data_IF_303590381929
#
_entry.id   IF_303590381929
#
_cell.length_a   1.000
_cell.length_b   1.000
_cell.length_c   1.000
_cell.angle_alpha   90.00
_cell.angle_beta   90.00
_cell.angle_gamma   90.00
#
_symmetry.space_group_name_H-M   'P 1'
#
loop_
_entity.id
_entity.type
_entity.pdbx_description
1 polymer ?
#
# COMPACT_ATOMS: atom_id res chain seq x y z
N UNK A 1 3.74 -25.33 11.40
CA UNK A 1 2.18 -24.82 11.63
C UNK A 1 1.51 -24.84 10.18
N UNK A 2 0.66 -25.52 10.16
CA UNK A 2 -0.12 -25.50 8.83
C UNK A 2 -0.85 -24.72 8.60
N UNK A 3 -0.71 -23.94 7.66
CA UNK A 3 -1.37 -22.84 7.31
C UNK A 3 -3.08 -22.88 7.27
N UNK A 4 -4.00 -22.82 8.59
CA UNK A 4 -5.33 -23.51 9.00
C UNK A 4 -6.02 -22.44 7.66
N UNK A 5 -6.96 -22.23 6.58
CA UNK A 5 -8.32 -21.33 6.40
C UNK A 5 -9.34 -21.14 7.60
N UNK A 6 -9.76 -19.81 7.50
CA UNK A 6 -10.34 -18.84 8.61
C UNK A 6 -11.78 -19.97 8.52
N UNK A 7 -12.13 -20.88 7.87
CA UNK A 7 -13.45 -20.87 7.51
C UNK A 7 -13.34 -22.88 7.72
N UNK A 8 -14.45 -23.30 8.37
CA UNK A 8 -14.88 -24.38 8.18
C UNK A 8 -15.22 -25.86 7.07
N UNK A 9 -15.13 -26.62 6.62
CA UNK A 9 -15.52 -27.18 5.80
C UNK A 9 -17.19 -26.93 5.56
N UNK A 10 -17.52 -27.91 6.98
CA UNK A 10 -19.03 -27.45 6.52
C UNK A 10 -19.83 -26.28 5.97
N UNK A 11 -19.00 -25.58 6.44
CA UNK A 11 -19.43 -24.16 6.18
C UNK A 11 -18.68 -23.53 4.94
N UNK A 12 -18.09 -24.00 4.39
CA UNK A 12 -17.27 -24.05 2.81
C UNK A 12 -18.56 -24.69 2.08
N UNK A 13 -18.61 -25.86 2.40
CA UNK A 13 -19.88 -26.67 1.75
C UNK A 13 -21.46 -25.60 1.68
N UNK A 14 -21.35 -24.95 2.26
CA UNK A 14 -22.61 -24.33 2.49
C UNK A 14 -22.62 -23.37 1.36
N UNK A 15 -21.85 -22.64 1.19
CA UNK A 15 -21.33 -21.55 0.51
C UNK A 15 -20.77 -21.95 -0.82
N UNK A 16 -20.43 -23.25 -1.50
CA UNK A 16 -20.10 -23.35 -2.47
C UNK A 16 -21.34 -24.44 -2.97
N UNK A 17 -22.68 -24.74 -2.39
CA UNK A 17 -24.08 -25.04 -2.95
C UNK A 17 -24.33 -23.77 -3.59
N UNK A 18 -24.48 -22.51 -2.86
CA UNK A 18 -25.23 -20.94 -3.11
C UNK A 18 -24.37 -20.72 -4.27
N UNK A 19 -22.74 -20.68 -4.34
CA UNK A 19 -22.02 -20.13 -4.95
C UNK A 19 -21.05 -20.55 -6.26
N UNK A 20 -20.82 -20.69 -7.25
CA UNK A 20 -20.42 -21.41 -7.74
C UNK A 20 -18.93 -20.81 -7.89
N UNK A 21 -17.91 -22.14 -7.68
CA UNK A 21 -16.72 -22.02 -7.95
C UNK A 21 -16.23 -21.91 -9.38
N UNK A 22 -15.18 -21.20 -9.65
CA UNK A 22 -14.36 -20.60 -8.14
C UNK A 22 -14.54 -18.81 -7.79
N UNK A 23 -14.35 -19.03 -6.64
CA UNK A 23 -14.46 -16.89 -6.35
C UNK A 23 -13.44 -16.85 -5.43
N UNK A 24 -13.83 -15.85 -4.82
CA UNK A 24 -12.61 -15.21 -3.39
C UNK A 24 -13.76 -14.59 -2.67
N UNK A 25 -13.12 -15.95 -1.45
CA UNK A 25 -13.72 -15.29 -0.10
C UNK A 25 -12.93 -14.78 1.23
N UNK A 26 -13.77 -13.93 1.60
CA UNK A 26 -12.75 -13.04 2.92
C UNK A 26 -13.54 -12.64 3.67
N UNK A 27 -12.64 -13.03 4.93
CA UNK A 27 -13.35 -12.66 6.03
C UNK A 27 -13.02 -11.25 6.82
N UNK A 28 -14.44 -10.95 6.86
CA UNK A 28 -14.79 -9.57 7.11
C UNK A 28 -14.27 -9.25 8.40
N UNK A 29 -14.46 -10.08 9.91
CA UNK A 29 -14.01 -9.77 10.79
C UNK A 29 -12.47 -9.77 10.76
N UNK A 30 -11.78 -10.17 10.13
CA UNK A 30 -9.96 -10.50 10.11
C UNK A 30 -9.89 -8.77 9.56
N UNK A 31 -10.18 -8.81 8.67
CA UNK A 31 -10.07 -7.35 8.03
C UNK A 31 -9.97 -6.31 8.75
N UNK A 32 -11.67 -6.26 9.28
CA UNK A 32 -11.49 -4.86 10.50
C UNK A 32 -10.90 -5.16 11.72
N UNK A 33 -10.12 -6.62 12.64
CA UNK A 33 -9.28 -6.65 13.28
C UNK A 33 -8.21 -6.03 13.04
N UNK A 34 -7.21 -6.48 11.70
CA UNK A 34 -6.30 -5.47 11.28
C UNK A 34 -6.36 -4.41 11.06
N UNK A 35 -7.22 -3.45 10.75
CA UNK A 35 -7.41 -1.97 9.93
C UNK A 35 -6.87 -1.63 11.54
N UNK A 36 -8.06 -1.85 12.42
CA UNK A 36 -7.84 -1.55 13.93
C UNK A 36 -6.76 -1.67 14.72
N UNK A 37 -5.68 -2.88 14.25
CA UNK A 37 -4.43 -2.71 14.60
C UNK A 37 -3.43 -1.82 13.80
N UNK A 38 -3.53 -1.84 13.02
CA UNK A 38 -2.96 -1.10 12.19
C UNK A 38 -2.89 0.42 12.99
N UNK A 39 -4.33 1.15 12.64
CA UNK A 39 -4.86 2.32 13.67
C UNK A 39 -4.05 2.48 15.31
N UNK A 40 -4.36 1.52 15.77
CA UNK A 40 -3.89 1.33 17.07
C UNK A 40 -2.19 1.51 17.36
N UNK A 41 -1.42 0.74 16.41
CA UNK A 41 0.01 0.70 15.95
C UNK A 41 0.64 2.08 15.74
N UNK A 42 -0.04 3.06 15.35
CA UNK A 42 0.30 4.68 14.60
C UNK A 42 -0.49 5.27 15.71
N UNK A 43 -1.15 5.01 16.96
CA UNK A 43 -2.44 6.15 17.41
C UNK A 43 -1.58 7.32 18.29
N UNK A 44 0.05 7.40 18.11
CA UNK A 44 0.80 7.65 19.13
C UNK A 44 1.32 9.35 18.24
N UNK A 45 0.66 9.18 16.77
CA UNK A 45 0.65 10.02 15.68
C UNK A 45 -0.53 10.46 15.72
N UNK A 46 -1.11 11.90 15.73
CA UNK A 46 -2.12 12.25 15.89
C UNK A 46 -3.16 12.54 14.34
N UNK A 47 -1.70 12.43 13.91
CA UNK A 47 -2.38 12.46 12.17
C UNK A 47 -2.77 11.70 11.61
N UNK A 48 -2.01 10.40 12.23
CA UNK A 48 -2.10 9.04 11.28
C UNK A 48 -3.08 8.70 10.27
N UNK A 49 -2.92 8.41 9.55
CA UNK A 49 -3.82 7.55 8.44
C UNK A 49 -3.58 6.52 7.35
N UNK A 50 -3.98 5.23 7.74
CA UNK A 50 -3.94 4.20 6.85
C UNK A 50 -4.58 5.07 5.74
N UNK A 51 -4.34 4.56 4.36
CA UNK A 51 -4.20 5.13 3.57
C UNK A 51 -4.59 3.59 1.95
N UNK A 52 -5.95 2.69 2.21
CA UNK A 52 -5.60 1.49 1.50
C UNK A 52 -5.48 1.43 0.22
N UNK A 53 -4.45 0.65 -0.34
CA UNK A 53 -4.19 0.47 -1.72
C UNK A 53 -4.86 -0.09 -2.24
N UNK A 54 -5.84 0.78 -2.75
CA UNK A 54 -7.37 0.00 -3.90
C UNK A 54 -6.46 -1.30 -5.17
N UNK A 55 -5.71 -0.94 -5.32
CA UNK A 55 -5.01 -1.95 -6.36
C UNK A 55 -5.08 -3.41 -5.68
N UNK A 56 -5.14 -3.16 -4.47
CA UNK A 56 -4.64 -4.82 -3.50
C UNK A 56 -5.63 -5.76 -3.81
N UNK A 57 -6.99 -5.09 -3.61
CA UNK A 57 -8.32 -5.67 -3.57
C UNK A 57 -9.54 -4.43 -3.93
N UNK A 58 -9.62 -4.36 -5.26
CA UNK A 58 -10.39 -3.10 -5.88
C UNK A 58 -11.93 -3.65 -5.48
N UNK A 59 -12.74 -3.76 -4.63
CA UNK A 59 -14.15 -4.12 -4.36
C UNK A 59 -14.79 -3.42 -3.40
N UNK A 60 -15.72 -3.08 -3.81
CA UNK A 60 -16.51 -1.83 -3.02
C UNK A 60 -16.99 -1.86 -1.83
N UNK A 61 -17.10 -3.52 -1.73
CA UNK A 61 -17.85 -4.11 -0.29
C UNK A 61 -16.61 -3.87 1.11
N UNK A 62 -15.44 -4.34 0.54
CA UNK A 62 -13.88 -4.13 1.06
C UNK A 62 -13.32 -2.68 1.56
N UNK A 63 -13.59 -2.26 0.29
CA UNK A 63 -13.46 -0.38 0.66
C UNK A 63 -14.11 -0.03 1.48
N UNK A 64 -15.82 -0.11 1.75
CA UNK A 64 -16.50 0.00 2.59
C UNK A 64 -16.45 -0.13 3.76
N UNK A 65 -16.14 -1.16 4.43
CA UNK A 65 -15.49 -2.12 5.55
C UNK A 65 -14.02 -1.31 6.02
N UNK A 66 -13.50 -1.17 5.17
CA UNK A 66 -12.19 -0.51 5.58
C UNK A 66 -12.41 0.97 6.01
N UNK A 67 -13.59 1.84 5.22
CA UNK A 67 -13.72 3.16 5.48
C UNK A 67 -14.55 3.33 6.70
N UNK A 68 -14.94 2.18 7.03
CA UNK A 68 -16.49 2.13 8.68
C UNK A 68 -14.87 2.19 9.35
N UNK A 69 -13.94 1.45 9.44
CA UNK A 69 -12.65 1.52 10.47
C UNK A 69 -11.81 2.47 9.79
N UNK A 70 -12.21 3.67 9.33
CA UNK A 70 -11.10 4.58 9.24
C UNK A 70 -10.08 5.04 8.54
N UNK A 71 -9.87 4.05 7.78
CA UNK A 71 -8.93 3.88 6.53
C UNK A 71 -9.53 5.10 5.52
N UNK A 72 -8.55 5.49 4.92
CA UNK A 72 -8.62 6.45 3.47
C UNK A 72 -8.37 5.28 2.46
N UNK A 73 -8.36 5.74 1.29
CA UNK A 73 -7.82 4.66 0.37
C UNK A 73 -6.69 5.47 -0.93
N UNK A 74 -5.54 4.98 -1.17
CA UNK A 74 -4.78 5.33 -2.31
C UNK A 74 -5.04 4.33 -3.30
N UNK A 75 -5.37 5.88 -4.46
CA UNK A 75 -5.55 5.21 -6.38
C UNK A 75 -4.64 5.02 -6.91
N UNK A 76 -4.21 4.91 -7.53
CA UNK A 76 -3.66 4.54 -8.70
C UNK A 76 -3.64 4.98 -10.41
N UNK A 77 -5.52 4.87 -10.66
CA UNK A 77 -6.19 5.34 -11.72
C UNK A 77 -7.40 5.98 -11.42
N UNK A 78 -7.44 6.44 -12.77
CA UNK A 78 -9.34 7.29 -12.72
C UNK A 78 -10.39 6.46 -12.05
N UNK A 79 -10.31 4.71 -12.69
CA UNK A 79 -11.02 4.28 -12.02
C UNK A 79 -11.41 3.76 -10.43
N UNK A 80 -10.24 3.89 -9.72
CA UNK A 80 -10.12 3.91 -8.58
C UNK A 80 -10.28 5.23 -7.99
N UNK A 81 -10.17 6.13 -8.51
CA UNK A 81 -10.45 7.40 -7.49
C UNK A 81 -12.17 7.52 -7.64
N UNK A 82 -12.99 7.39 -9.01
CA UNK A 82 -14.20 6.95 -9.45
C UNK A 82 -15.28 6.18 -8.02
N UNK A 83 -14.61 5.02 -8.20
CA UNK A 83 -15.37 4.02 -6.85
C UNK A 83 -15.06 4.58 -5.75
N UNK A 84 -14.20 5.14 -5.24
CA UNK A 84 -13.47 5.73 -3.89
C UNK A 84 -14.80 6.88 -3.68
N UNK A 85 -15.09 7.82 -4.77
CA UNK A 85 -16.19 8.71 -5.00
C UNK A 85 -17.02 8.11 -4.64
N UNK A 86 -18.34 7.07 -5.43
CA UNK A 86 -19.00 6.43 -5.41
C UNK A 86 -18.90 5.43 -3.86
N UNK A 87 -18.26 5.22 -3.47
CA UNK A 87 -18.29 4.66 -1.61
C UNK A 87 -18.67 6.09 -1.06
N UNK A 88 -18.28 7.11 -1.09
CA UNK A 88 -18.26 8.26 -0.33
C UNK A 88 -17.37 8.67 0.47
N UNK A 89 -16.09 8.16 0.43
CA UNK A 89 -14.85 8.50 0.59
C UNK A 89 -14.99 10.13 0.50
N UNK A 90 -14.29 11.02 1.75
CA UNK A 90 -14.32 12.24 1.45
C UNK A 90 -13.03 12.36 1.14
N UNK A 91 -12.89 13.98 0.59
CA UNK A 91 -11.22 13.98 -0.36
C UNK A 91 -10.41 13.89 0.74
N UNK A 92 -10.37 14.52 1.70
CA UNK A 92 -9.12 14.21 2.91
C UNK A 92 -9.19 12.64 3.09
N UNK A 93 -9.59 11.76 2.86
CA UNK A 93 -9.25 10.19 2.87
C UNK A 93 -8.90 9.72 1.17
N UNK A 94 -8.59 10.77 0.45
CA UNK A 94 -8.11 9.63 -1.03
C UNK A 94 -6.62 10.38 -1.32
N UNK A 95 -5.95 9.72 -1.41
CA UNK A 95 -4.58 9.34 -2.01
C UNK A 95 -4.49 9.33 -3.71
N UNK A 96 -4.05 9.80 -4.53
CA UNK A 96 -3.45 9.74 -5.84
C UNK A 96 -2.37 9.53 -6.26
N UNK A 97 -1.49 8.54 -6.16
CA UNK A 97 -0.28 7.81 -6.56
C UNK A 97 0.11 6.99 -8.14
N UNK A 98 -0.21 8.08 -8.93
CA UNK A 98 0.09 7.12 -10.19
C UNK A 98 1.80 7.75 -11.02
N UNK A 99 1.96 6.42 -11.27
CA UNK A 99 3.32 6.89 -12.11
C UNK A 99 3.60 7.01 -13.51
N UNK A 100 2.22 6.77 -14.20
CA UNK A 100 2.42 7.13 -16.18
C UNK A 100 0.89 7.99 -15.84
N UNK A 101 0.72 9.02 -15.47
CA UNK A 101 -0.72 9.89 -15.27
C UNK A 101 -1.28 10.36 -16.95
N UNK A 102 -2.02 10.37 -17.08
CA UNK A 102 -2.63 11.14 -17.92
C UNK A 102 -2.84 12.85 -17.77
N UNK A 103 -3.70 13.75 -18.69
CA UNK A 103 -4.24 14.77 -18.48
C UNK A 103 -5.34 14.64 -17.42
N UNK A 104 -5.96 13.68 -18.01
CA UNK A 104 -7.54 13.84 -17.26
C UNK A 104 -7.55 13.06 -16.15
N UNK A 105 -6.69 12.30 -15.43
CA UNK A 105 -6.92 11.60 -14.48
C UNK A 105 -6.29 12.96 -13.35
N UNK A 106 -5.24 13.82 -13.86
CA UNK A 106 -5.32 14.64 -13.21
C UNK A 106 -6.15 16.11 -12.70
N UNK A 107 -6.40 16.12 -13.72
CA UNK A 107 -8.08 16.91 -14.13
C UNK A 107 -8.86 16.76 -12.91
N UNK A 108 -9.11 15.53 -12.85
CA UNK A 108 -10.68 14.34 -12.18
C UNK A 108 -10.05 14.25 -10.66
N UNK A 109 -8.49 14.13 -10.10
CA UNK A 109 -7.94 14.00 -8.86
C UNK A 109 -8.37 15.65 -8.32
N UNK A 110 -7.83 16.27 -8.91
CA UNK A 110 -7.77 17.81 -8.48
C UNK A 110 -9.47 17.67 -8.07
N UNK A 111 -10.67 17.65 -9.19
CA UNK A 111 -11.64 18.55 -9.16
C UNK A 111 -12.71 17.61 -7.87
N UNK A 112 -12.20 16.60 -7.34
CA UNK A 112 -12.04 15.95 -6.21
C UNK A 112 -11.67 16.65 -5.31
N UNK A 113 -10.60 16.74 -5.20
CA UNK A 113 -9.58 17.23 -4.20
C UNK A 113 -8.44 16.02 -3.67
N UNK A 114 -8.59 15.24 -4.15
CA UNK A 114 -7.68 14.40 -3.87
C UNK A 114 -6.40 14.53 -3.24
N UNK A 115 -5.35 14.57 -2.50
CA UNK A 115 -4.03 14.09 -2.20
C UNK A 115 -3.17 14.03 -3.27
N UNK A 116 -2.44 14.46 -4.17
CA UNK A 116 -1.74 13.93 -5.19
C UNK A 116 -0.74 13.84 -4.44
N UNK A 117 0.19 12.89 -4.93
CA UNK A 117 1.55 11.84 -4.94
C UNK A 117 2.39 11.76 -6.62
N UNK A 118 3.19 12.98 -6.84
CA UNK A 118 3.82 13.36 -7.80
C UNK A 118 5.32 12.43 -8.20
N UNK A 119 5.44 11.50 -9.05
CA UNK A 119 6.27 10.43 -9.33
C UNK A 119 6.96 11.16 -10.06
N UNK A 120 7.14 11.75 -10.67
CA UNK A 120 8.42 12.74 -11.56
C UNK A 120 8.21 13.65 -11.13
N UNK A 121 9.92 14.74 -12.02
CA UNK A 121 10.06 15.61 -11.16
C UNK A 121 9.14 16.53 -12.75
N UNK A 122 9.17 16.03 -13.60
CA UNK A 122 8.38 16.74 -14.86
C UNK A 122 6.91 16.48 -14.81
N UNK A 123 6.33 15.71 -13.91
CA UNK A 123 4.91 15.48 -13.27
C UNK A 123 4.44 16.70 -12.96
N UNK A 124 5.24 17.48 -11.63
CA UNK A 124 5.11 18.99 -11.89
C UNK A 124 4.17 19.71 -12.65
N UNK A 125 5.21 20.41 -14.00
CA UNK A 125 4.79 20.92 -14.95
C UNK A 125 3.58 20.52 -15.71
N UNK A 126 3.51 19.09 -15.86
CA UNK A 126 2.44 18.44 -16.45
C UNK A 126 0.87 18.53 -15.69
N UNK A 127 1.07 18.37 -14.44
CA UNK A 127 -0.29 18.81 -13.37
C UNK A 127 -0.31 20.29 -13.80
N UNK A 128 0.24 21.67 -13.87
CA UNK A 128 0.01 23.05 -13.35
C UNK A 128 -0.13 23.28 -15.06
N UNK A 129 0.26 22.70 -16.41
CA UNK A 129 -0.43 22.77 -17.02
C UNK A 129 -1.85 22.14 -17.48
N UNK A 130 -2.16 20.70 -16.98
CA UNK A 130 -3.58 20.23 -17.08
C UNK A 130 -4.19 20.51 -16.52
N UNK A 131 -3.91 20.81 -14.91
CA UNK A 131 -4.68 21.04 -13.75
C UNK A 131 -4.97 22.24 -13.05
N UNK A 132 -3.54 22.77 -13.28
CA UNK A 132 -3.16 23.73 -11.98
C UNK A 132 -2.87 23.02 -10.85
N UNK A 133 -1.81 23.91 -9.96
CA UNK A 133 -1.58 23.34 -8.90
C UNK A 133 -2.22 23.27 -7.60
N UNK A 134 -2.48 22.22 -7.37
CA UNK A 134 -3.58 22.59 -5.62
C UNK A 134 -2.31 23.14 -4.74
N UNK A 135 -2.85 23.29 -3.47
CA UNK A 135 -2.75 23.65 -2.40
C UNK A 135 -1.58 22.68 -1.41
N UNK A 136 -1.91 21.06 -1.83
CA UNK A 136 -1.50 19.96 -1.25
C UNK A 136 -0.89 19.17 -2.00
N UNK A 137 0.50 19.55 -2.18
CA UNK A 137 1.40 18.13 -2.45
C UNK A 137 1.95 17.63 -2.13
N UNK A 138 2.24 15.90 -2.85
CA UNK A 138 3.40 15.07 -2.12
C UNK A 138 4.48 14.58 -3.71
N UNK A 139 5.49 14.75 -2.97
CA UNK A 139 6.51 14.27 -3.76
C UNK A 139 7.10 12.81 -3.70
N UNK A 140 7.03 11.88 -4.38
CA UNK A 140 7.91 10.55 -4.26
C UNK A 140 9.51 10.58 -4.05
N UNK A 141 9.99 10.52 -3.42
CA UNK A 141 11.73 10.41 -3.27
C UNK A 141 12.54 8.61 -4.09
N UNK A 142 13.32 9.06 -4.43
CA UNK A 142 14.08 7.76 -4.92
C UNK A 142 15.10 7.62 -4.11
N UNK A 143 15.73 7.22 -3.26
CA UNK A 143 17.23 7.03 -2.39
C UNK A 143 18.20 7.01 -3.76
N UNK A 144 17.74 6.10 -4.95
CA UNK A 144 18.88 5.59 -5.41
C UNK A 144 19.64 4.03 -5.15
N UNK A 145 20.81 3.83 -5.53
CA UNK A 145 21.58 2.91 -4.44
C UNK A 145 20.88 1.68 -4.40
N UNK A 146 21.48 0.17 -3.56
CA UNK A 146 20.41 -1.06 -3.01
C UNK A 146 19.90 -0.69 -1.91
N UNK A 147 18.71 -1.15 -1.72
CA UNK A 147 17.79 -1.28 -0.20
C UNK A 147 17.49 -2.73 0.00
N UNK A 148 18.67 -2.94 1.58
CA UNK A 148 18.89 -4.52 1.25
C UNK A 148 17.90 -5.09 2.07
N UNK A 149 16.63 -4.28 2.18
CA UNK A 149 15.50 -4.87 3.32
C UNK A 149 14.60 -5.11 2.67
N UNK A 150 14.37 -4.79 0.70
CA UNK A 150 13.34 -5.43 0.20
C UNK A 150 13.10 -6.75 -0.30
N UNK A 151 12.57 -7.00 -1.48
CA UNK A 151 12.78 -8.28 -2.48
C UNK A 151 13.09 -8.11 -3.61
N UNK A 152 13.78 -8.82 -4.20
CA UNK A 152 14.41 -8.71 -5.61
C UNK A 152 13.63 -8.05 -6.60
N UNK A 153 12.64 -7.45 -5.94
CA UNK A 153 11.87 -6.31 -7.65
C UNK A 153 11.77 -4.74 -7.32
N UNK A 154 12.74 -4.57 -5.49
CA UNK A 154 12.77 -3.15 -5.50
C UNK A 154 14.05 -3.35 -4.75
N UNK A 155 15.34 -4.16 -4.98
CA UNK A 155 16.31 -3.74 -4.08
C UNK A 155 17.18 -3.30 -4.69
N UNK A 156 16.75 -2.92 -5.87
CA UNK A 156 18.14 -1.68 -6.49
C UNK A 156 16.70 -0.29 -6.77
N UNK A 157 16.52 0.23 -6.12
CA UNK A 157 16.02 1.43 -6.69
C UNK A 157 16.69 2.36 -7.56
N UNK A 158 17.52 2.18 -7.96
CA UNK A 158 18.33 3.08 -9.22
C UNK A 158 17.90 2.69 -10.40
N UNK A 159 17.55 1.27 -10.46
CA UNK A 159 16.98 0.55 -11.57
C UNK A 159 15.47 0.83 -11.50
N UNK A 160 14.82 1.43 -10.73
CA UNK A 160 13.62 1.32 -10.78
C UNK A 160 12.87 2.78 -11.50
N UNK A 161 11.84 2.78 -12.06
CA UNK A 161 11.39 3.77 -12.63
C UNK A 161 10.98 5.27 -12.10
N UNK A 162 10.63 4.33 -10.37
CA UNK A 162 9.77 5.01 -9.64
C UNK A 162 10.38 6.17 -8.92
N UNK A 163 9.35 7.58 -8.56
CA UNK A 163 10.23 8.45 -8.08
C UNK A 163 11.65 9.44 -8.60
N UNK A 164 11.85 10.38 -7.71
CA UNK A 164 12.35 11.35 -8.05
C UNK A 164 13.67 11.22 -7.27
N UNK A 165 15.08 11.83 -7.64
CA UNK A 165 16.11 11.55 -7.15
C UNK A 165 16.37 12.96 -5.96
N UNK A 166 17.60 12.60 -5.28
CA UNK A 166 17.08 13.82 -4.21
C UNK A 166 17.47 15.12 -4.87
N UNK A 167 18.29 15.80 -5.63
CA UNK A 167 18.72 16.53 -6.81
C UNK A 167 17.24 17.15 -7.12
N UNK A 168 16.59 16.85 -7.92
CA UNK A 168 15.38 16.67 -8.58
C UNK A 168 13.90 16.80 -7.46
N UNK A 169 14.25 16.06 -6.26
CA UNK A 169 13.01 16.70 -4.85
C UNK A 169 13.19 18.02 -4.42
N UNK A 170 14.54 18.69 -4.23
CA UNK A 170 14.98 19.73 -3.94
C UNK A 170 14.29 20.64 -4.94
N UNK A 171 14.12 20.16 -6.06
CA UNK A 171 14.52 21.81 -7.18
C UNK A 171 12.35 21.47 -7.26
N UNK A 172 12.18 20.46 -6.68
CA UNK A 172 10.52 20.13 -7.02
C UNK A 172 10.14 21.24 -6.01
N UNK A 173 10.68 21.24 -4.52
CA UNK A 173 10.07 21.63 -3.60
C UNK A 173 10.37 23.01 -3.34
N UNK A 174 11.67 23.33 -3.99
CA UNK A 174 12.04 24.81 -3.73
C UNK A 174 10.59 25.92 -5.56
N UNK A 175 10.86 24.86 -6.24
CA UNK A 175 9.47 25.37 -7.48
C UNK A 175 8.56 25.95 -6.93
N UNK A 176 7.78 24.48 -6.48
CA UNK A 176 6.28 24.18 -5.68
C UNK A 176 6.08 25.59 -4.42
N UNK A 177 7.23 25.82 -3.62
CA UNK A 177 7.06 26.49 -2.86
C UNK A 177 7.05 28.47 -3.06
N UNK A 178 7.71 28.51 -4.63
CA UNK A 178 8.12 30.17 -5.21
C UNK A 178 6.63 29.99 -6.17
N UNK A 179 5.75 28.74 -6.08
CA UNK A 179 4.44 28.79 -6.78
C UNK A 179 3.56 29.28 -5.99
N UNK A 180 3.68 28.93 -4.48
CA UNK A 180 2.53 29.34 -3.40
C UNK A 180 1.60 27.85 -2.90
N UNK A 181 2.36 26.41 -3.20
CA UNK A 181 2.12 25.81 -2.81
C UNK A 181 2.35 26.30 -1.09
N UNK A 182 1.21 25.22 -0.68
CA UNK A 182 1.33 25.46 0.78
C UNK A 182 1.44 24.07 1.82
N UNK A 183 1.25 23.23 1.38
CA UNK A 183 1.31 21.96 2.34
C UNK A 183 1.90 21.25 1.46
N UNK A 184 3.20 20.65 2.35
CA UNK A 184 3.85 19.36 1.48
C UNK A 184 4.54 18.11 2.24
N UNK A 185 3.77 17.40 1.48
CA UNK A 185 4.08 15.80 1.73
C UNK A 185 5.59 15.38 0.86
N UNK A 186 5.53 14.06 1.71
CA UNK A 186 6.81 13.21 1.21
C UNK A 186 6.61 11.70 1.09
N UNK A 187 6.74 11.28 -0.02
CA UNK A 187 6.47 9.63 0.05
C UNK A 187 7.65 8.67 -0.78
N UNK A 188 7.92 7.70 0.11
CA UNK A 188 9.07 6.85 -0.85
C UNK A 188 8.28 5.16 -0.40
N UNK A 189 8.51 4.64 -1.33
CA UNK A 189 7.95 3.41 -1.84
C UNK A 189 9.33 2.69 -2.12
N UNK A 190 10.04 2.13 -1.13
CA UNK A 190 10.82 0.87 -1.99
C UNK A 190 11.00 -0.92 -1.74
N UNK A 191 9.68 -1.50 -0.99
CA UNK A 191 9.98 -2.17 -1.04
C UNK A 191 8.04 -3.26 -1.36
N UNK A 192 8.22 -4.14 -1.78
CA UNK A 192 6.98 -5.30 -1.65
C UNK A 192 7.53 -6.48 -0.70
N UNK A 193 6.01 -7.21 -0.35
CA UNK A 193 5.81 -8.32 0.46
C UNK A 193 7.14 -8.20 1.34
N UNK A 194 7.76 -7.30 2.36
CA UNK A 194 8.65 -7.79 3.07
C UNK A 194 8.17 -8.10 4.48
N UNK A 195 8.77 -9.32 4.48
CA UNK A 195 8.33 -10.13 5.84
C UNK A 195 9.37 -9.72 7.21
N UNK A 196 9.54 -8.36 7.38
CA UNK A 196 10.64 -8.26 8.72
C UNK A 196 9.80 -6.72 9.30
N UNK A 197 10.01 -6.46 10.83
CA UNK A 197 9.78 -5.51 11.24
C UNK A 197 10.54 -4.49 11.05
N UNK A 198 11.77 -4.65 10.62
CA UNK A 198 12.47 -3.37 10.53
C UNK A 198 12.46 -2.33 9.15
N UNK A 199 11.89 -2.99 8.21
CA UNK A 199 11.53 -2.25 6.70
C UNK A 199 10.73 -0.77 6.91
N UNK A 200 10.23 -0.30 8.08
CA UNK A 200 9.57 0.45 8.12
C UNK A 200 10.04 1.38 8.78
N UNK A 201 10.24 1.55 10.19
CA UNK A 201 11.47 1.90 10.93
C UNK A 201 12.77 2.21 10.02
N UNK A 202 13.78 1.36 9.39
CA UNK A 202 14.47 2.19 8.28
C UNK A 202 13.92 3.54 7.59
N UNK A 203 12.92 2.73 6.72
CA UNK A 203 12.37 4.04 5.77
C UNK A 203 12.51 4.95 6.52
N UNK A 204 11.47 4.57 7.77
CA UNK A 204 10.71 5.92 8.07
C UNK A 204 12.04 6.99 8.98
N UNK A 205 13.27 6.61 9.12
CA UNK A 205 14.49 7.13 9.43
C UNK A 205 15.22 7.75 8.03
N UNK A 206 15.62 7.59 7.11
CA UNK A 206 15.50 8.02 5.83
C UNK A 206 14.85 9.23 5.61
N UNK A 207 13.63 8.86 5.44
CA UNK A 207 12.48 10.00 5.26
C UNK A 207 12.28 11.29 6.07
N UNK A 208 12.96 10.87 7.43
CA UNK A 208 12.70 11.91 8.58
C UNK A 208 13.88 12.64 8.50
N UNK A 209 14.94 12.06 8.09
CA UNK A 209 16.69 12.69 8.33
C UNK A 209 16.55 13.81 7.21
N UNK A 210 15.55 13.35 5.56
CA UNK A 210 15.55 14.03 4.57
C UNK A 210 14.49 15.04 4.27
N UNK A 211 13.30 14.90 5.55
CA UNK A 211 12.49 16.26 5.84
C UNK A 211 12.93 17.03 6.44
N UNK A 212 14.14 16.48 7.41
CA UNK A 212 15.24 18.08 8.26
C UNK A 212 15.97 18.86 7.58
N UNK A 213 16.53 18.09 6.51
CA UNK A 213 17.87 18.53 5.24
C UNK A 213 16.51 19.78 4.32
N UNK A 214 15.64 18.89 4.12
CA UNK A 214 14.19 19.97 3.38
C UNK A 214 14.17 21.22 3.97
N UNK A 215 13.65 21.13 5.16
CA UNK A 215 13.61 22.11 6.55
C UNK A 215 14.58 23.12 6.27
N UNK A 216 15.91 22.89 6.49
CA UNK A 216 17.20 23.43 6.73
C UNK A 216 17.69 24.13 5.50
N UNK A 217 17.57 23.71 4.24
CA UNK A 217 18.21 23.52 3.10
C UNK A 217 17.23 24.69 2.21
N UNK A 218 15.96 24.38 2.88
CA UNK A 218 14.50 25.15 1.61
C UNK A 218 13.90 25.93 2.52
N UNK A 219 13.88 25.67 3.59
CA UNK A 219 12.85 26.33 4.54
C UNK A 219 11.44 25.73 4.11
N UNK A 220 11.55 24.50 3.71
CA UNK A 220 9.79 24.23 3.61
C UNK A 220 9.97 22.86 4.59
N UNK A 221 8.78 23.24 5.12
CA UNK A 221 8.53 22.49 6.68
C UNK A 221 7.46 21.28 6.02
N UNK A 222 7.47 19.98 6.23
CA UNK A 222 6.57 19.21 5.62
C UNK A 222 5.41 18.91 6.40
N UNK A 223 4.25 18.54 6.18
CA UNK A 223 2.93 18.37 7.03
C UNK A 223 2.64 16.64 7.28
N UNK A 224 3.36 15.95 6.06
CA UNK A 224 3.39 14.65 6.19
C UNK A 224 3.95 13.81 5.61
N UNK A 225 4.59 12.88 6.27
CA UNK A 225 5.52 11.92 5.52
C UNK A 225 4.52 10.79 5.31
N UNK A 226 4.85 9.94 4.04
CA UNK A 226 3.71 8.84 3.49
C UNK A 226 4.86 7.30 3.43
N UNK A 227 5.01 6.71 4.44
CA UNK A 227 5.63 5.59 4.27
C UNK A 227 5.18 3.94 3.45
N UNK A 228 4.63 4.29 2.74
CA UNK A 228 3.39 4.03 1.55
C UNK A 228 3.08 2.66 2.18
N UNK A 229 3.52 1.63 1.27
CA UNK A 229 2.88 0.11 1.59
C UNK A 229 4.14 -0.71 1.83
N UNK A 230 4.44 -1.96 1.17
CA UNK A 230 5.22 -2.62 1.56
C UNK A 230 5.57 -3.55 2.48
N UNK A 231 4.71 -4.05 3.70
CA UNK A 231 4.88 -4.53 4.79
C UNK A 231 4.17 -6.14 3.87
N UNK A 232 4.62 -7.04 4.51
CA UNK A 232 4.54 -8.63 3.94
C UNK A 232 3.79 -9.54 4.56
N UNK A 233 3.34 -10.39 3.65
CA UNK A 233 2.81 -11.85 4.14
C UNK A 233 3.92 -12.56 3.37
N UNK A 234 4.10 -13.67 4.87
CA UNK A 234 4.49 -14.98 4.37
C UNK A 234 3.37 -16.04 3.57
N UNK A 235 3.21 -16.45 2.51
CA UNK A 235 2.20 -17.65 2.23
C UNK A 235 2.64 -18.86 2.38
N UNK A 236 3.69 -19.06 3.27
CA UNK A 236 3.88 -20.27 3.13
C UNK A 236 3.44 -21.16 4.96
N UNK A 237 3.98 -22.40 4.67
CA UNK A 237 3.22 -23.17 5.86
C UNK A 237 3.82 -22.34 7.08
N UNK A 238 5.11 -21.97 6.98
CA UNK A 238 5.94 -21.31 7.96
C UNK A 238 5.33 -19.88 8.79
N UNK A 239 4.71 -19.78 8.07
CA UNK A 239 3.48 -18.80 8.10
C UNK A 239 4.82 -17.48 9.43
N UNK A 240 5.61 -16.74 8.75
CA UNK A 240 6.09 -15.68 9.52
C UNK A 240 5.35 -14.90 9.09
N UNK A 241 5.12 -13.91 10.78
CA UNK A 241 4.44 -12.92 10.55
C UNK A 241 4.85 -11.11 11.01
N UNK A 242 4.76 -10.25 10.45
CA UNK A 242 4.99 -9.31 11.09
C UNK A 242 4.28 -8.39 12.02
N UNK A 243 4.79 -8.11 13.28
CA UNK A 243 4.34 -7.59 14.16
C UNK A 243 3.75 -6.19 14.06
N UNK A 244 2.62 -5.49 13.62
CA UNK A 244 2.09 -4.27 13.31
C UNK A 244 2.56 -3.44 14.21
N UNK A 245 2.49 -3.89 15.94
CA UNK A 245 3.14 -2.53 16.82
C UNK A 245 4.56 -2.52 17.34
N UNK A 246 5.24 -3.63 17.06
CA UNK A 246 6.41 -3.67 16.96
C UNK A 246 7.03 -3.04 15.87
N UNK A 247 6.60 -2.67 14.57
CA UNK A 247 6.54 -1.81 13.48
C UNK A 247 6.21 -0.14 13.83
N UNK A 248 5.12 -0.41 14.41
CA UNK A 248 4.74 1.04 15.02
C UNK A 248 5.20 1.81 16.29
N UNK A 249 6.05 1.03 16.98
CA UNK A 249 6.88 1.12 18.28
C UNK A 249 8.75 1.69 17.45
N UNK A 250 8.39 1.23 16.30
CA UNK A 250 10.18 1.43 15.87
C UNK A 250 10.28 2.56 15.34
N UNK A 251 8.33 2.84 14.21
CA UNK A 251 8.71 3.92 13.85
C UNK A 251 8.78 5.31 14.93
N UNK A 252 8.30 5.04 15.74
CA UNK A 252 7.72 6.17 16.86
C UNK A 252 8.81 6.62 17.39
N UNK A 253 9.71 5.66 17.56
CA UNK A 253 11.39 5.38 17.99
C UNK A 253 12.26 6.57 17.43
N UNK A 254 12.20 6.48 16.07
CA UNK A 254 12.31 6.82 14.85
C UNK A 254 12.02 8.32 14.53
N UNK A 255 10.43 8.72 15.22
CA UNK A 255 10.33 10.01 15.04
C UNK A 255 10.98 10.59 16.22
N UNK A 256 10.92 10.35 17.27
CA UNK A 256 11.02 11.17 18.71
C UNK A 256 12.47 11.29 18.41
N UNK A 257 13.66 10.52 17.72
CA UNK A 257 14.64 10.62 17.52
C UNK A 257 15.44 11.69 16.40
N UNK A 258 14.18 11.48 15.85
CA UNK A 258 14.99 12.45 14.43
C UNK A 258 14.19 13.89 14.40
N UNK A 259 12.72 13.62 14.36
CA UNK A 259 12.11 14.74 14.01
C UNK A 259 11.87 15.54 15.22
N UNK A 260 11.45 15.15 16.18
CA UNK A 260 10.88 15.65 17.26
C UNK A 260 12.04 16.98 17.37
N UNK A 261 13.46 16.44 17.91
CA UNK A 261 14.38 17.51 18.07
C UNK A 261 14.26 19.12 17.25
N UNK A 262 14.12 18.96 15.78
CA UNK A 262 14.25 19.22 14.82
C UNK A 262 13.16 20.13 14.15
N UNK A 263 12.15 20.30 15.50
CA UNK A 263 10.94 21.21 15.27
C UNK A 263 9.91 20.60 14.46
N UNK A 264 9.63 19.33 13.66
CA UNK A 264 9.05 18.73 12.94
C UNK A 264 8.33 17.76 13.69
N UNK A 265 8.02 17.37 15.04
CA UNK A 265 6.76 16.61 15.45
C UNK A 265 5.92 16.81 15.31
N UNK A 266 4.62 17.81 14.44
CA UNK A 266 3.66 18.02 14.16
C UNK A 266 3.49 17.60 12.46
N UNK A 267 4.38 16.57 11.94
CA UNK A 267 4.15 15.88 10.67
C UNK A 267 3.55 14.76 10.75
N UNK A 268 2.20 14.24 9.95
CA UNK A 268 1.53 13.31 10.10
C UNK A 268 2.22 12.43 9.27
N UNK A 269 2.05 11.39 9.96
CA UNK A 269 2.54 9.60 9.52
C UNK A 269 1.47 8.94 8.67
N UNK A 270 1.49 8.82 7.33
CA UNK A 270 0.15 7.86 6.31
C UNK A 270 1.24 6.92 5.95
N UNK A 271 0.47 5.53 5.56
CA UNK A 271 0.72 4.30 5.43
C UNK A 271 -0.22 4.16 4.42
N UNK A 272 0.72 3.14 3.42
CA UNK A 272 -0.47 2.60 1.97
C UNK A 272 -0.72 1.10 2.10
N UNK A 273 -0.37 0.25 3.61
CA UNK A 273 -1.12 -1.12 3.13
C UNK A 273 -1.94 -1.43 2.25
N UNK A 274 -1.46 -2.32 1.76
CA UNK A 274 -2.67 -3.09 1.01
C UNK A 274 -2.19 -4.62 1.18
N UNK A 275 -1.71 -5.33 0.64
CA UNK A 275 -1.47 -7.01 0.74
C UNK A 275 -1.42 -6.89 2.74
N UNK A 276 -1.09 -6.66 3.22
CA UNK A 276 -0.97 -6.75 5.09
C UNK A 276 -2.83 -7.09 5.07
N UNK A 277 -3.23 -6.05 4.76
CA UNK A 277 -4.86 -5.44 5.31
C UNK A 277 -5.61 -6.77 5.04
N UNK A 278 -5.34 -7.42 3.63
CA UNK A 278 -6.07 -7.77 3.07
C UNK A 278 -5.64 -8.98 2.62
N UNK A 279 -4.56 -9.94 2.52
CA UNK A 279 -4.10 -10.67 2.11
C UNK A 279 -4.08 -11.82 3.13
N UNK A 280 -3.88 -12.14 4.24
CA UNK A 280 -4.35 -13.25 5.38
C UNK A 280 -5.69 -13.35 6.15
N UNK A 281 -6.40 -12.51 5.00
CA UNK A 281 -8.17 -12.66 5.01
C UNK A 281 -9.12 -12.95 3.83
N UNK A 282 -8.14 -13.41 2.90
CA UNK A 282 -8.68 -13.53 1.37
C UNK A 282 -8.08 -15.42 1.02
N UNK A 283 -9.12 -16.04 0.55
CA UNK A 283 -9.10 -17.45 -0.53
C UNK A 283 -9.56 -17.40 -1.20
N UNK A 284 -8.86 -17.99 -2.82
CA UNK A 284 -9.44 -18.53 -3.59
C UNK A 284 -9.85 -19.79 -3.74
N UNK A 285 -11.22 -19.79 -3.75
CA UNK A 285 -12.05 -20.88 -3.27
C UNK A 285 -12.44 -21.92 -4.81
N UNK A 286 -11.34 -23.09 -5.16
CA UNK A 286 -11.87 -24.03 -6.33
C UNK A 286 -12.02 -25.67 -6.01
N UNK A 287 -12.67 -25.57 -7.45
CA UNK A 287 -12.84 -27.40 -7.49
C UNK A 287 -11.67 -28.31 -8.23
N UNK A 288 -11.87 -29.20 -7.93
CA UNK A 288 -11.06 -30.19 -8.96
C UNK A 288 -11.85 -30.53 -9.65
N UNK A 289 -11.69 -30.60 -11.16
CA UNK A 289 -12.23 -30.70 -12.44
C UNK A 289 -11.78 -32.17 -12.40
N UNK A 290 -10.37 -32.55 -12.72
CA UNK A 290 -9.74 -33.81 -13.33
C UNK A 290 -8.49 -34.03 -12.41
N UNK A 291 -8.49 -35.30 -12.25
CA UNK A 291 -6.18 -35.81 -11.95
C UNK A 291 -6.10 -36.26 -13.34
N UNK A 292 -5.04 -36.08 -13.65
CA UNK A 292 -4.85 -36.52 -14.50
C UNK A 292 -2.52 -37.13 -14.61
N UNK A 293 -2.73 -38.33 -14.42
CA UNK A 293 -1.58 -38.90 -14.57
C UNK A 293 -0.55 -39.44 -15.74
N UNK A 294 0.42 -38.28 -15.35
CA UNK A 294 1.48 -38.46 -16.49
C UNK A 294 3.26 -38.97 -16.30
N UNK A 295 4.19 -38.30 -16.77
CA UNK A 295 5.16 -38.20 -15.45
C UNK A 295 4.87 -37.74 -14.41
N UNK A 296 3.95 -36.82 -14.09
CA UNK A 296 3.70 -36.24 -12.82
C UNK A 296 2.44 -36.44 -12.70
N UNK A 297 1.84 -36.43 -11.58
CA UNK A 297 0.44 -36.41 -11.04
C UNK A 297 -0.36 -34.83 -11.28
N UNK A 298 -0.87 -34.48 -11.63
CA UNK A 298 -1.67 -33.24 -12.06
C UNK A 298 -3.13 -33.00 -11.71
N UNK A 299 -3.26 -32.18 -10.73
CA UNK A 299 -4.62 -31.65 -10.15
C UNK A 299 -5.43 -30.83 -10.54
N UNK A 300 -6.30 -30.55 -11.69
CA UNK A 300 -7.14 -29.54 -12.78
C UNK A 300 -8.02 -29.91 -11.92
N UNK A 301 -8.27 -27.81 -11.99
CA UNK A 301 -8.71 -26.87 -11.36
C UNK A 301 -9.71 -26.31 -12.29
N UNK A 302 -11.10 -25.47 -11.48
CA UNK A 302 -12.03 -24.67 -12.41
C UNK A 302 -11.07 -23.19 -12.00
N UNK A 303 -10.54 -22.67 -11.43
CA UNK A 303 -9.30 -21.90 -11.23
C UNK A 303 -8.46 -21.47 -11.94
N UNK A 304 -7.89 -20.31 -12.33
CA UNK A 304 -7.53 -19.61 -13.54
C UNK A 304 -5.97 -18.87 -13.27
N UNK A 305 -5.29 -18.31 -14.19
CA UNK A 305 -4.25 -17.50 -13.85
C UNK A 305 -5.52 -16.20 -13.12
N UNK A 306 -6.07 -16.03 -14.24
CA UNK A 306 -6.96 -14.50 -13.99
C UNK A 306 -7.50 -14.65 -12.56
N UNK A 307 -7.53 -15.85 -11.64
CA UNK A 307 -8.25 -15.71 -10.27
C UNK A 307 -6.79 -15.54 -9.43
N UNK A 308 -5.95 -16.16 -9.70
CA UNK A 308 -4.75 -15.90 -9.04
C UNK A 308 -3.37 -15.98 -9.73
N UNK A 309 -2.73 -14.60 -10.18
CA UNK A 309 -2.34 -14.08 -11.22
C UNK A 309 -0.66 -14.28 -10.46
N UNK A 310 -0.58 -14.28 -9.10
CA UNK A 310 1.16 -14.35 -9.13
C UNK A 310 1.86 -15.29 -8.83
N UNK A 311 1.01 -16.71 -8.43
CA UNK A 311 2.17 -18.08 -9.07
C UNK A 311 2.64 -17.56 -10.61
N UNK A 312 1.91 -17.40 -11.52
CA UNK A 312 2.21 -16.78 -12.84
C UNK A 312 3.24 -16.35 -13.28
N UNK A 313 2.72 -15.30 -12.76
CA UNK A 313 3.97 -14.17 -13.20
C UNK A 313 5.52 -13.88 -11.98
N UNK A 314 5.57 -14.51 -11.09
CA UNK A 314 6.53 -14.58 -9.99
C UNK A 314 6.71 -15.39 -9.54
N UNK A 315 6.22 -16.44 -9.67
CA UNK A 315 6.83 -18.00 -9.34
C UNK A 315 6.42 -17.83 -7.63
N UNK A 316 5.25 -17.14 -7.49
CA UNK A 316 4.99 -17.16 -6.02
C UNK A 316 4.30 -17.61 -5.32
N UNK A 317 4.99 -18.71 -4.44
CA UNK A 317 4.08 -19.93 -3.39
C UNK A 317 2.69 -19.28 -2.63
N UNK A 318 1.79 -19.82 -2.91
CA UNK A 318 0.81 -19.98 -2.08
C UNK A 318 0.42 -21.23 -1.83
N UNK A 319 0.01 -21.35 -0.21
CA UNK A 319 -0.32 -22.41 0.03
C UNK A 319 -1.72 -23.18 -0.17
N UNK A 320 -1.60 -24.34 -0.52
CA UNK A 320 -2.81 -24.73 -1.46
C UNK A 320 -3.34 -25.89 0.51
N UNK A 321 -4.70 -25.93 0.43
CA UNK A 321 -5.15 -26.79 1.56
C UNK A 321 -6.67 -27.70 0.61
N UNK A 322 -6.72 -28.87 0.75
CA UNK A 322 -7.36 -29.97 0.53
C UNK A 322 -8.36 -29.93 1.60
N UNK A 323 -10.05 -29.03 0.73
CA UNK A 323 -10.87 -29.35 2.63
C UNK A 323 -11.74 -30.09 2.58
N UNK A 324 -11.66 -31.25 1.54
CA UNK A 324 -12.66 -32.36 1.52
C UNK A 324 -12.05 -33.64 1.96
N UNK A 325 -10.56 -33.33 1.96
CA UNK A 325 -9.84 -34.73 2.08
C UNK A 325 -8.23 -33.70 2.52
N UNK A 326 -8.37 -33.41 4.17
CA UNK A 326 -7.16 -33.09 4.60
C UNK A 326 -6.12 -33.30 5.08
N UNK A 327 -5.91 -34.54 5.07
CA UNK A 327 -4.65 -35.65 5.12
C UNK A 327 -4.23 -36.26 3.81
#
# INVERSE_FOLDING_TARGET
MTKTPFIAADKLEQITAEFPTPFHLYDEKGIRETARAVNAAFSWNPGFKEFFAVKATPNPAILKILKEEGCGVDCATDTELVMSKKIGFDSSAISFTSNDTRAEEFVYARDINATINLDAYEDIFFLQEAAGLPETLSLRFNPGGVFSLGTDIMDHPEESKFGMTKEQLFKGYAYLKEKGVKSFGLHAFLASNTVTNEYYPTLAAQLFELAVEIKNELGVSLDFINLSGGVGVDYTPANKQNDIAVIGEGVHAKFDEILVPNDLGHISIYTELGRFMTAPHGLVVTKVLHIKDTYRRYVGVDASAVNLLRPAMYDAYHHITNMTNPD
#
